data_IF_568790474234
#
_entry.id   IF_568790474234
#
_cell.length_a   1.000
_cell.length_b   1.000
_cell.length_c   1.000
_cell.angle_alpha   90.00
_cell.angle_beta   90.00
_cell.angle_gamma   90.00
#
_symmetry.space_group_name_H-M   'P 1'
#
loop_
_entity.id
_entity.type
_entity.pdbx_description
1 polymer ?
#
# COMPACT_ATOMS: atom_id res chain seq x y z
N UNK A 1 9.70 -21.86 -16.68
CA UNK A 1 8.96 -20.79 -17.04
C UNK A 1 7.77 -20.58 -15.97
N UNK A 2 8.34 -19.98 -14.68
CA UNK A 2 8.03 -19.98 -13.47
C UNK A 2 7.83 -18.10 -12.96
N UNK A 3 6.79 -17.22 -13.96
CA UNK A 3 6.70 -16.46 -13.49
C UNK A 3 4.97 -15.77 -13.64
N UNK A 4 4.05 -16.82 -14.20
CA UNK A 4 2.43 -16.13 -14.34
C UNK A 4 1.75 -16.94 -12.85
N UNK A 5 2.17 -17.16 -12.14
CA UNK A 5 1.75 -17.68 -11.02
C UNK A 5 1.46 -16.50 -9.77
N UNK A 6 2.56 -15.72 -9.82
CA UNK A 6 3.04 -14.88 -8.61
C UNK A 6 2.11 -14.02 -9.07
N UNK A 7 2.25 -13.33 -9.98
CA UNK A 7 1.51 -12.12 -10.60
C UNK A 7 -0.33 -12.13 -10.69
N UNK A 8 -1.04 -13.52 -10.85
CA UNK A 8 -1.93 -13.34 -11.08
C UNK A 8 -2.24 -12.92 -9.33
N UNK A 9 -1.82 -13.80 -8.42
CA UNK A 9 -2.36 -14.11 -7.32
C UNK A 9 -1.79 -12.43 -6.56
N UNK A 10 -0.94 -11.77 -7.27
CA UNK A 10 -0.69 -10.34 -6.53
C UNK A 10 -1.96 -9.33 -7.27
N UNK A 11 -2.40 -9.73 -8.60
CA UNK A 11 -2.92 -8.44 -9.17
C UNK A 11 -4.64 -9.45 -9.26
N UNK A 12 -4.81 -10.39 -8.29
CA UNK A 12 -6.30 -10.87 -7.58
C UNK A 12 -6.63 -10.20 -6.16
N UNK A 13 -5.60 -10.24 -5.77
CA UNK A 13 -5.01 -9.41 -3.95
C UNK A 13 -5.40 -7.94 -4.46
N UNK A 14 -4.77 -7.42 -5.20
CA UNK A 14 -5.17 -5.70 -5.36
C UNK A 14 -6.67 -5.32 -5.97
N UNK A 15 -6.97 -6.59 -6.77
CA UNK A 15 -8.90 -6.52 -7.72
C UNK A 15 -9.52 -6.74 -6.57
N UNK A 16 -9.64 -8.08 -5.67
CA UNK A 16 -10.46 -8.25 -4.68
C UNK A 16 -10.84 -7.24 -3.86
N UNK A 17 -9.89 -6.34 -2.87
CA UNK A 17 -10.21 -5.70 -1.30
C UNK A 17 -10.09 -4.14 -2.08
N UNK A 18 -10.20 -3.37 -3.40
CA UNK A 18 -10.01 -2.05 -3.44
C UNK A 18 -9.44 -1.55 -2.75
N UNK A 19 -9.29 0.31 -2.31
CA UNK A 19 -8.33 1.27 -1.15
C UNK A 19 -8.98 0.38 0.51
N UNK A 20 -7.99 0.47 0.96
CA UNK A 20 -8.51 0.16 2.62
C UNK A 20 -9.93 0.62 3.03
N UNK A 21 -11.02 0.77 4.05
CA UNK A 21 -11.77 1.74 4.48
C UNK A 21 -10.88 3.24 5.12
N UNK A 22 -11.65 4.46 4.99
CA UNK A 22 -11.34 5.69 5.07
C UNK A 22 -10.63 5.70 7.04
N UNK A 23 -10.02 6.14 7.37
CA UNK A 23 -9.55 6.18 8.67
C UNK A 23 -9.05 4.89 8.65
N UNK A 24 -8.45 3.91 8.07
CA UNK A 24 -7.27 3.02 8.38
C UNK A 24 -6.05 3.47 8.60
N UNK A 25 -5.77 2.55 9.60
CA UNK A 25 -3.83 3.29 9.95
C UNK A 25 -3.18 2.74 9.00
N UNK A 26 -1.93 3.61 8.29
CA UNK A 26 -1.25 3.07 7.52
C UNK A 26 -0.04 2.98 7.63
N UNK A 27 0.95 2.01 7.75
CA UNK A 27 2.66 2.27 7.81
C UNK A 27 3.18 2.43 6.19
N UNK A 28 4.06 3.69 6.49
CA UNK A 28 4.96 3.85 5.17
C UNK A 28 6.20 3.59 5.49
N UNK A 29 6.70 3.01 4.74
CA UNK A 29 8.32 2.10 4.97
C UNK A 29 8.59 1.79 3.72
N UNK A 30 10.09 1.79 3.91
CA UNK A 30 10.95 1.42 2.10
C UNK A 30 11.00 2.78 1.63
N UNK A 31 10.92 3.97 1.67
CA UNK A 31 10.77 5.36 0.92
C UNK A 31 11.65 5.92 1.42
N UNK A 32 12.56 6.86 0.83
CA UNK A 32 13.05 8.05 0.69
C UNK A 32 12.24 9.10 2.06
N UNK A 33 13.21 9.59 2.77
CA UNK A 33 12.07 10.96 3.33
C UNK A 33 11.37 11.73 2.33
N UNK A 34 11.77 12.20 1.03
CA UNK A 34 10.97 12.98 0.26
C UNK A 34 9.64 12.28 0.24
N UNK A 35 10.13 10.50 -0.36
CA UNK A 35 8.76 9.89 -1.06
C UNK A 35 8.06 10.01 0.30
N UNK A 36 8.36 9.22 1.75
CA UNK A 36 7.44 9.14 2.25
C UNK A 36 6.64 10.17 2.99
N UNK A 37 6.95 12.03 2.85
CA UNK A 37 5.74 12.86 3.01
C UNK A 37 5.42 13.02 1.67
N UNK A 38 5.47 12.59 0.19
CA UNK A 38 4.31 12.62 -0.67
C UNK A 38 3.38 11.23 -0.84
N UNK A 39 4.17 10.06 -0.04
CA UNK A 39 3.29 9.27 0.17
C UNK A 39 1.89 9.15 1.49
N UNK A 40 2.78 10.27 2.46
CA UNK A 40 1.88 10.43 3.67
C UNK A 40 0.40 11.85 3.13
N UNK A 41 0.78 12.51 1.66
CA UNK A 41 -0.13 13.30 1.28
C UNK A 41 -0.97 12.72 0.49
N UNK A 42 -0.58 11.45 -0.50
CA UNK A 42 -1.27 10.90 -1.11
C UNK A 42 -2.55 10.12 -0.26
N UNK A 43 -2.03 9.16 0.88
CA UNK A 43 -3.06 8.64 1.99
C UNK A 43 -3.39 9.41 2.29
N UNK A 44 -3.48 11.00 2.73
CA UNK A 44 -4.57 11.93 3.14
C UNK A 44 -5.66 12.51 2.01
N UNK A 45 -5.14 12.36 0.88
CA UNK A 45 -6.44 12.29 -0.17
C UNK A 45 -7.08 11.58 -0.29
N UNK A 46 -7.19 10.06 -0.06
CA UNK A 46 -7.74 9.01 0.07
C UNK A 46 -8.51 8.79 1.36
N UNK A 47 -8.34 9.72 2.70
CA UNK A 47 -9.25 9.39 3.71
C UNK A 47 -8.38 8.07 4.82
N UNK A 48 -6.96 7.90 4.44
CA UNK A 48 -6.64 7.37 5.27
C UNK A 48 -5.18 7.81 5.73
N UNK A 49 -5.15 7.36 6.99
CA UNK A 49 -3.90 8.21 8.04
C UNK A 49 -2.81 7.36 8.01
N UNK A 50 -2.15 8.21 7.99
CA UNK A 50 -0.37 7.69 8.40
C UNK A 50 0.31 7.60 8.94
N UNK A 51 0.75 6.36 9.65
CA UNK A 51 0.85 6.45 10.94
C UNK A 51 3.31 6.09 10.86
N UNK A 52 3.36 6.43 11.90
CA UNK A 52 5.41 6.39 12.41
C UNK A 52 5.79 5.20 12.47
N UNK A 53 4.35 4.41 13.09
CA UNK A 53 5.24 3.08 13.84
C UNK A 53 4.23 1.65 13.10
N UNK A 54 4.86 0.93 12.95
CA UNK A 54 4.27 -0.42 11.95
C UNK A 54 3.18 -1.26 13.32
N UNK A 55 3.40 -0.99 14.66
CA UNK A 55 2.65 -1.52 15.74
C UNK A 55 1.32 -0.96 15.50
N UNK A 56 -0.11 -1.34 15.59
CA UNK A 56 -1.51 -1.09 15.54
C UNK A 56 -1.50 -0.56 14.25
N UNK A 57 -1.07 -1.03 12.93
CA UNK A 57 -1.18 -0.17 11.57
C UNK A 57 -2.18 -1.67 11.22
N UNK A 58 -3.31 -1.23 10.54
CA UNK A 58 -4.11 -2.32 9.62
C UNK A 58 -3.58 -2.43 8.30
N UNK A 59 -2.69 -1.36 7.49
CA UNK A 59 -2.43 -1.28 6.09
C UNK A 59 -0.76 -0.97 6.28
N UNK A 60 0.37 -1.65 5.35
CA UNK A 60 1.79 -1.15 4.93
C UNK A 60 1.53 -0.82 3.64
N UNK A 61 2.31 0.87 3.39
CA UNK A 61 2.30 1.07 1.64
C UNK A 61 3.89 0.95 1.91
N UNK A 62 4.25 0.61 0.79
CA UNK A 62 5.32 0.63 0.07
C UNK A 62 5.91 0.81 -1.25
N UNK A 63 7.00 1.30 -1.23
CA UNK A 63 7.24 1.51 -2.95
C UNK A 63 6.96 0.04 -3.81
N UNK A 64 6.64 0.22 -5.08
CA UNK A 64 6.91 -0.90 -6.01
C UNK A 64 8.45 -0.76 -7.16
N UNK A 65 8.33 -2.06 -6.98
CA UNK A 65 7.91 -3.21 -6.33
C UNK A 65 8.25 -3.20 -4.94
N UNK A 66 7.50 -3.83 -4.17
CA UNK A 66 8.06 -3.95 -2.25
C UNK A 66 9.19 -5.01 -2.61
N UNK A 67 10.05 -4.36 -1.47
CA UNK A 67 11.19 -5.70 -0.47
C UNK A 67 11.24 -6.66 -0.01
N UNK A 68 11.42 -7.59 -0.41
CA UNK A 68 11.36 -8.72 0.37
C UNK A 68 10.99 -8.92 1.69
N UNK A 69 11.75 -8.16 2.82
CA UNK A 69 11.26 -7.77 3.96
C UNK A 69 9.91 -6.96 4.33
N UNK A 70 9.70 -6.44 3.22
CA UNK A 70 8.35 -6.19 3.78
C UNK A 70 7.20 -6.69 3.66
N UNK A 71 7.64 -7.65 2.38
CA UNK A 71 6.20 -8.58 1.81
C UNK A 71 5.87 -9.81 2.98
N UNK A 72 7.43 -10.04 3.52
CA UNK A 72 7.61 -10.88 4.98
C UNK A 72 6.65 -10.27 5.39
N UNK A 73 7.15 -8.96 6.11
CA UNK A 73 6.66 -8.57 7.25
C UNK A 73 4.71 -8.07 7.49
N UNK A 74 4.75 -7.98 5.99
CA UNK A 74 3.44 -8.22 5.88
C UNK A 74 2.64 -9.40 6.18
N UNK A 75 3.00 -10.43 5.42
CA UNK A 75 2.55 -12.03 5.37
C UNK A 75 2.49 -12.33 6.90
N UNK A 76 3.31 -12.34 7.88
CA UNK A 76 3.76 -12.42 9.48
C UNK A 76 3.03 -11.89 10.03
N UNK A 77 2.40 -10.32 9.70
CA UNK A 77 1.43 -9.79 10.77
C UNK A 77 0.36 -9.84 10.19
N UNK A 78 -0.10 -11.02 8.59
CA UNK A 78 -1.48 -10.91 8.54
C UNK A 78 -1.70 -8.89 7.98
N UNK A 79 -1.00 -8.49 7.87
CA UNK A 79 -1.13 -6.34 7.29
C UNK A 79 -1.46 -6.76 5.77
N UNK A 80 -2.27 -6.04 5.30
CA UNK A 80 -2.45 -5.40 3.62
C UNK A 80 -1.42 -5.03 3.51
N UNK A 81 -0.69 -5.07 2.16
CA UNK A 81 0.24 -4.58 1.20
C UNK A 81 -0.24 -3.37 0.66
N UNK A 82 0.03 -2.62 0.25
CA UNK A 82 -0.73 -1.54 -0.21
C UNK A 82 0.59 -0.89 -1.21
N UNK A 83 0.46 -1.19 -2.61
CA UNK A 83 1.46 -0.74 -3.54
C UNK A 83 1.56 0.70 -3.95
N UNK A 84 2.19 1.35 -4.17
CA UNK A 84 2.27 3.18 -4.29
C UNK A 84 1.43 3.24 -5.73
N UNK A 85 1.89 2.85 -6.56
CA UNK A 85 1.13 2.85 -8.11
C UNK A 85 -0.77 2.68 -7.71
N UNK A 86 -0.80 1.62 -7.37
CA UNK A 86 -2.31 1.45 -6.59
C UNK A 86 -2.93 2.26 -5.87
N UNK A 87 -2.00 3.29 -5.25
CA UNK A 87 -2.89 4.47 -4.57
C UNK A 87 -2.44 5.97 -5.29
N UNK A 88 -1.97 5.51 -6.21
CA UNK A 88 -1.77 6.68 -7.36
C UNK A 88 -2.51 6.51 -8.68
N UNK A 89 -3.26 5.22 -8.93
CA UNK A 89 -4.31 4.91 -10.32
C UNK A 89 -5.39 5.37 -9.41
N UNK A 90 -5.80 5.48 -8.43
CA UNK A 90 -7.37 5.73 -7.25
C UNK A 90 -7.06 6.71 -7.67
N UNK A 91 -6.61 7.59 -8.05
CA UNK A 91 -7.04 8.91 -8.48
C UNK A 91 -8.06 9.10 -8.83
N UNK A 92 -9.36 9.88 -8.47
CA UNK A 92 -10.18 9.54 -9.11
C UNK A 92 -10.23 10.69 -10.34
N UNK A 93 -11.19 9.88 -11.40
CA UNK A 93 -11.17 10.93 -12.93
C UNK A 93 -11.49 12.20 -11.98
N UNK A 94 -11.54 13.08 -12.84
CA UNK A 94 -11.70 14.55 -12.80
C UNK A 94 -12.92 14.94 -12.64
N UNK A 95 -13.99 14.84 -11.57
CA UNK A 95 -15.20 15.36 -11.31
C UNK A 95 -15.74 15.95 -12.46
N UNK A 96 -16.45 16.68 -13.82
CA UNK A 96 -16.79 17.20 -14.31
C UNK A 96 -18.28 17.59 -13.99
#
# INVERSE_FOLDING_TARGET
MIATMHDAAREKYEAELGLPARGSRVWITGFTRQDHDAAARLLDRHGLCATAFAAGADCILAPDPPSEDVVQAAERSGRRLIGLRLLEGHVAPPSR
#
